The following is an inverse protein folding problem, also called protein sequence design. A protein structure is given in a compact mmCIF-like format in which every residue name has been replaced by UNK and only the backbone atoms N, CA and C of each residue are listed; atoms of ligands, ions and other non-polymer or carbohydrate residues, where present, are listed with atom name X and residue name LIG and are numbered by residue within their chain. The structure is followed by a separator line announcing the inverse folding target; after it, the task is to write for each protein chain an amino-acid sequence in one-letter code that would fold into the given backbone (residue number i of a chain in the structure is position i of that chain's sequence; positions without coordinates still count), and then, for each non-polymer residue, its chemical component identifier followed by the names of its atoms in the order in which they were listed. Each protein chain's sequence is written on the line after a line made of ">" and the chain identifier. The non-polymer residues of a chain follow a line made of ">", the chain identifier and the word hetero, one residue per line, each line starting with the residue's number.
data_IF_704642046324
#
_entry.id   IF_704642046324
#
_cell.length_a   1.000
_cell.length_b   1.000
_cell.length_c   1.000
_cell.angle_alpha   90.00
_cell.angle_beta   90.00
_cell.angle_gamma   90.00
#
_symmetry.space_group_name_H-M   'P 1'
#
loop_
_entity.id
_entity.type
_entity.pdbx_description
1 polymer ?
#
# COMPACT_ATOMS: atom_id res chain seq x y z
N UNK A 1 -1.56 -24.34 12.99
CA UNK A 1 -0.50 -23.69 12.26
C UNK A 1 -1.84 -23.23 11.16
N UNK A 2 -1.95 -22.37 10.99
CA UNK A 2 -2.83 -21.76 9.77
C UNK A 2 -1.28 -21.52 8.75
N UNK A 3 -1.53 -22.14 7.86
CA UNK A 3 -0.79 -21.57 6.42
C UNK A 3 -0.52 -20.19 5.85
N UNK A 4 0.68 -19.27 6.00
CA UNK A 4 0.16 -18.46 5.59
C UNK A 4 0.60 -18.36 4.00
N UNK A 5 -0.47 -17.69 3.34
CA UNK A 5 -0.75 -17.52 1.91
C UNK A 5 0.01 -15.91 1.22
N UNK A 6 1.43 -16.11 1.41
CA UNK A 6 2.28 -14.90 0.76
C UNK A 6 1.69 -15.14 -0.78
N UNK A 7 1.22 -14.28 -1.16
CA UNK A 7 1.30 -14.45 -2.55
C UNK A 7 2.37 -14.84 -3.29
N UNK A 8 2.69 -15.37 -4.17
CA UNK A 8 3.48 -16.32 -4.67
C UNK A 8 4.36 -15.22 -5.81
N UNK A 9 5.57 -15.25 -5.58
CA UNK A 9 6.66 -14.48 -6.74
C UNK A 9 5.78 -14.49 -7.92
N UNK A 10 5.35 -15.64 -8.70
CA UNK A 10 4.86 -15.82 -9.98
C UNK A 10 3.76 -14.80 -10.29
N UNK A 11 2.93 -14.51 -9.14
CA UNK A 11 1.55 -13.89 -9.05
C UNK A 11 2.22 -12.28 -9.44
N UNK A 12 3.01 -11.92 -8.84
CA UNK A 12 3.71 -10.84 -8.04
C UNK A 12 4.29 -10.16 -9.98
N UNK A 13 4.49 -11.08 -10.49
CA UNK A 13 4.77 -10.92 -12.50
C UNK A 13 3.49 -10.29 -13.08
N UNK A 14 2.57 -11.10 -12.60
CA UNK A 14 1.17 -11.00 -13.03
C UNK A 14 0.32 -9.57 -12.40
N UNK A 15 0.59 -9.75 -11.52
CA UNK A 15 0.47 -8.39 -10.71
C UNK A 15 1.02 -6.97 -10.91
N UNK A 16 2.51 -7.17 -11.77
CA UNK A 16 2.98 -6.11 -12.48
C UNK A 16 2.78 -5.92 -13.43
N UNK A 17 2.38 -6.47 -14.55
CA UNK A 17 1.70 -6.60 -15.65
C UNK A 17 1.05 -5.20 -15.97
N UNK A 18 1.77 -4.12 -17.24
CA UNK A 18 1.08 -3.75 -17.80
C UNK A 18 -0.60 -3.35 -18.03
N UNK A 19 -0.71 -4.66 -18.45
CA UNK A 19 -2.18 -4.69 -18.66
C UNK A 19 -3.30 -4.89 -17.86
N UNK A 20 -2.79 -4.66 -16.68
CA UNK A 20 -3.29 -4.27 -15.19
C UNK A 20 -3.62 -2.84 -14.95
N UNK A 21 -2.77 -2.14 -15.28
CA UNK A 21 -3.10 -0.56 -15.70
C UNK A 21 -4.42 -0.32 -16.73
N UNK A 22 -4.65 -0.99 -17.56
CA UNK A 22 -5.88 -0.54 -18.67
C UNK A 22 -6.86 -0.43 -17.60
N UNK A 23 -7.50 -1.12 -16.77
CA UNK A 23 -8.58 -1.27 -15.85
C UNK A 23 -7.98 -1.05 -14.49
N UNK A 24 -7.30 -0.72 -13.63
CA UNK A 24 -6.60 -0.18 -12.82
C UNK A 24 -5.88 0.47 -12.79
N UNK A 25 -5.60 1.55 -13.49
CA UNK A 25 -4.68 2.75 -13.39
C UNK A 25 -4.30 3.72 -12.37
N UNK A 26 -2.82 3.90 -12.10
CA UNK A 26 -2.38 3.78 -10.57
C UNK A 26 -2.68 5.49 -10.60
N UNK A 27 -2.50 6.03 -11.70
CA UNK A 27 -2.77 7.95 -11.76
C UNK A 27 -4.22 8.56 -11.29
N UNK A 28 -5.04 7.35 -12.06
CA UNK A 28 -6.51 7.88 -11.60
C UNK A 28 -7.05 7.78 -10.38
N UNK A 29 -6.16 6.48 -10.08
CA UNK A 29 -7.22 6.17 -8.22
C UNK A 29 -5.70 6.58 -7.73
N UNK A 30 -4.93 7.28 -7.47
CA UNK A 30 -3.89 7.57 -6.64
C UNK A 30 -3.33 9.47 -6.58
N UNK A 31 -3.69 9.78 -8.16
CA UNK A 31 -3.16 11.08 -8.52
C UNK A 31 -4.04 12.39 -7.48
N UNK A 32 -5.39 11.73 -7.14
CA UNK A 32 -6.11 12.55 -6.25
C UNK A 32 -5.69 12.72 -5.13
N UNK A 33 -5.11 12.28 -4.18
CA UNK A 33 -4.52 12.02 -3.03
C UNK A 33 -2.95 12.39 -2.64
N UNK A 34 -2.24 12.46 -4.36
CA UNK A 34 -0.81 12.90 -4.17
C UNK A 34 -0.63 14.02 -4.40
N UNK A 35 0.29 14.71 -4.09
CA UNK A 35 0.87 15.80 -4.32
C UNK A 35 1.99 16.03 -4.22
N UNK A 36 3.32 16.67 -4.91
CA UNK A 36 4.67 16.56 -4.80
C UNK A 36 5.22 17.32 -3.66
N UNK A 37 6.12 16.52 -2.99
CA UNK A 37 6.66 16.57 -2.09
C UNK A 37 6.46 16.00 -0.83
N UNK A 38 5.55 14.71 -0.82
CA UNK A 38 4.60 13.93 0.05
C UNK A 38 5.89 12.94 0.35
N UNK A 39 5.88 12.27 1.62
CA UNK A 39 6.09 10.93 1.85
C UNK A 39 4.76 10.39 2.11
N UNK A 40 5.15 9.12 1.34
CA UNK A 40 4.15 7.93 0.89
C UNK A 40 4.52 6.38 1.27
N UNK A 41 3.57 5.81 2.01
CA UNK A 41 4.26 4.28 2.46
C UNK A 41 2.87 3.82 1.46
N UNK A 42 3.87 2.24 1.13
CA UNK A 42 3.17 1.70 -0.01
C UNK A 42 3.93 0.25 0.48
N UNK A 43 2.64 -0.08 1.29
CA UNK A 43 2.35 -1.29 2.09
C UNK A 43 1.86 -2.65 0.99
N UNK A 44 2.58 -3.63 1.41
CA UNK A 44 3.06 -4.84 0.45
C UNK A 44 3.06 -4.57 -1.51
N UNK A 45 4.09 -4.02 -1.14
CA UNK A 45 4.14 -2.86 -2.57
C UNK A 45 4.66 -4.10 -3.38
N UNK A 46 5.32 -5.19 -3.14
CA UNK A 46 5.39 -6.20 -4.36
C UNK A 46 6.77 -5.77 -5.69
N UNK A 47 6.26 -6.01 -6.64
CA UNK A 47 7.30 -5.71 -7.95
C UNK A 47 7.11 -4.14 -8.35
N UNK A 48 6.16 -3.30 -7.50
CA UNK A 48 6.15 -1.81 -7.97
C UNK A 48 5.10 -1.35 -8.43
N UNK A 49 3.92 -2.29 -9.43
CA UNK A 49 2.57 -1.50 -9.75
C UNK A 49 2.54 -0.22 -9.08
N UNK A 50 2.38 -0.08 -8.12
CA UNK A 50 1.68 1.28 -7.61
C UNK A 50 3.02 2.19 -6.75
N UNK A 51 3.69 1.71 -6.66
CA UNK A 51 5.03 2.21 -5.91
C UNK A 51 5.64 3.27 -7.00
N UNK A 52 6.04 2.71 -8.34
CA UNK A 52 6.77 3.62 -9.58
C UNK A 52 6.19 4.45 -10.34
N UNK A 53 4.59 4.99 -9.67
CA UNK A 53 3.75 5.76 -10.33
C UNK A 53 3.53 6.30 -9.13
N UNK A 54 3.44 6.23 -8.10
CA UNK A 54 3.78 7.25 -7.06
C UNK A 54 5.01 7.97 -6.83
N UNK A 55 6.42 6.97 -6.73
CA UNK A 55 7.26 8.03 -6.90
C UNK A 55 7.15 8.92 -8.15
N UNK A 56 6.27 8.87 -8.92
CA UNK A 56 6.34 10.47 -10.24
C UNK A 56 5.71 11.36 -9.85
N UNK A 57 4.70 10.43 -8.66
CA UNK A 57 3.14 11.97 -8.52
C UNK A 57 3.62 12.76 -7.29
N UNK A 58 4.76 12.33 -6.22
CA UNK A 58 5.77 12.76 -5.54
C UNK A 58 6.53 13.91 -5.73
N UNK A 59 7.38 13.77 -7.26
CA UNK A 59 8.23 14.71 -7.18
C UNK A 59 9.83 13.99 -7.14
N UNK A 60 10.83 15.29 -7.50
CA UNK A 60 12.22 14.75 -6.81
C UNK A 60 12.08 15.48 -4.81
N UNK A 61 10.99 16.04 -4.96
CA UNK A 61 10.92 16.45 -3.40
C UNK A 61 10.34 15.28 -2.64
N UNK A 62 9.63 14.37 -3.13
CA UNK A 62 8.53 13.56 -2.48
C UNK A 62 9.67 12.10 -2.31
N UNK A 63 9.04 11.14 -1.05
CA UNK A 63 9.18 9.94 -0.71
C UNK A 63 8.42 9.36 -1.10
N UNK A 64 8.44 7.87 -1.49
CA UNK A 64 7.72 6.48 -1.14
C UNK A 64 8.40 5.64 -0.39
N UNK A 65 7.74 5.00 0.55
CA UNK A 65 8.64 4.07 1.42
C UNK A 65 7.81 3.14 0.96
N UNK A 66 8.44 1.86 0.13
CA UNK A 66 7.99 0.88 0.11
C UNK A 66 8.18 -0.37 0.67
N UNK A 67 7.58 -0.88 1.56
CA UNK A 67 7.33 -2.26 2.42
C UNK A 67 6.87 -3.51 1.97
N UNK A 68 7.55 -4.57 1.87
CA UNK A 68 7.34 -5.68 1.70
C UNK A 68 7.85 -6.99 2.43
N UNK A 69 7.62 -8.25 2.35
CA UNK A 69 7.60 -9.11 3.66
C UNK A 69 8.79 -9.91 2.61
N UNK A 70 8.54 -10.03 1.11
CA UNK A 70 9.17 -10.78 0.43
C UNK A 70 10.70 -9.83 -0.22
N UNK A 71 11.63 -10.63 0.24
CA UNK A 71 13.09 -9.78 -0.48
C UNK A 71 13.04 -9.92 -2.24
N UNK A 72 12.78 -10.88 -2.74
CA UNK A 72 12.94 -10.75 -4.10
C UNK A 72 11.55 -10.28 -4.58
N UNK A 73 10.80 -9.74 -4.08
CA UNK A 73 9.34 -8.62 -4.64
C UNK A 73 10.47 -7.00 -4.67
N UNK A 74 10.95 -6.78 -3.74
CA UNK A 74 11.89 -5.70 -3.20
C UNK A 74 13.08 -5.67 -3.98
N UNK A 75 13.31 -6.48 -4.42
CA UNK A 75 14.93 -7.06 -5.49
C UNK A 75 14.27 -6.47 -6.80
N UNK A 76 13.06 -6.58 -7.21
CA UNK A 76 12.52 -6.82 -8.64
C UNK A 76 12.31 -5.15 -8.79
N UNK A 77 11.35 -4.57 -7.08
CA UNK A 77 11.17 -3.18 -7.03
C UNK A 77 12.47 -2.52 -7.77
N UNK A 78 13.19 -2.74 -6.89
CA UNK A 78 15.14 -2.31 -7.19
C UNK A 78 15.42 -1.93 -8.44
N UNK A 79 15.05 -2.83 -9.19
CA UNK A 79 15.56 -2.69 -10.57
C UNK A 79 14.69 -2.28 -11.27
N UNK A 80 13.20 -2.70 -10.99
CA UNK A 80 12.96 -1.42 -12.32
C UNK A 80 12.56 0.18 -11.18
N UNK A 81 12.78 0.49 -10.69
CA UNK A 81 13.23 1.53 -10.24
C UNK A 81 13.97 2.05 -10.54
N UNK A 82 15.15 1.57 -10.34
CA UNK A 82 16.80 1.83 -11.35
C UNK A 82 16.38 2.49 -12.88
N UNK A 83 15.66 1.42 -13.59
CA UNK A 83 15.38 1.11 -15.17
C UNK A 83 14.50 2.67 -15.21
N UNK A 84 13.27 3.24 -13.95
CA UNK A 84 12.62 3.88 -14.31
C UNK A 84 13.24 5.64 -14.30
N UNK A 85 14.82 5.51 -13.87
CA UNK A 85 15.36 6.72 -12.94
C UNK A 85 14.40 7.22 -11.91
N UNK A 86 14.17 6.23 -10.32
CA UNK A 86 13.08 6.80 -9.94
C UNK A 86 13.72 6.03 -8.53
N UNK A 87 14.88 5.26 -8.11
CA UNK A 87 14.99 4.96 -7.33
C UNK A 87 15.90 5.86 -5.97
N UNK A 88 16.40 7.44 -6.56
CA UNK A 88 16.40 8.44 -5.34
C UNK A 88 14.92 8.98 -4.68
N UNK A 89 13.70 8.33 -5.31
CA UNK A 89 12.61 8.51 -4.70
C UNK A 89 12.36 7.59 -3.78
N UNK A 90 12.51 6.69 -3.74
CA UNK A 90 12.22 4.90 -3.58
C UNK A 90 13.14 4.77 -2.16
N UNK A 91 12.13 4.80 -1.38
CA UNK A 91 13.01 3.89 -0.23
C UNK A 91 12.25 2.36 -0.12
N UNK A 92 13.30 1.74 0.30
CA UNK A 92 12.85 0.25 0.23
C UNK A 92 13.53 -0.70 1.49
N UNK A 93 12.00 -1.24 1.99
CA UNK A 93 12.07 -1.96 3.27
C UNK A 93 11.78 -3.69 3.35
N UNK A 94 12.10 -4.01 3.93
CA UNK A 94 11.74 -5.49 4.28
C UNK A 94 10.96 -5.24 5.66
N UNK A 95 9.90 -6.05 5.63
CA UNK A 95 9.16 -6.18 7.04
C UNK A 95 9.33 -7.12 7.44
N UNK A 96 8.89 -7.65 8.57
CA UNK A 96 8.84 -8.66 9.35
C UNK A 96 7.31 -8.78 8.90
N UNK A 97 6.50 -10.57 9.75
CA UNK A 97 5.04 -10.75 9.38
C UNK A 97 4.52 -10.32 10.55
N UNK A 98 5.21 -9.75 11.58
CA UNK A 98 4.44 -9.08 12.85
C UNK A 98 4.28 -7.59 12.85
N UNK A 99 5.31 -7.17 11.82
CA UNK A 99 5.26 -5.98 12.08
C UNK A 99 6.17 -5.15 10.44
N UNK A 100 5.84 -3.85 10.11
CA UNK A 100 5.91 -3.22 8.90
C UNK A 100 7.60 -2.11 9.00
N UNK A 101 7.71 -2.46 10.54
CA UNK A 101 9.34 -1.95 10.81
C UNK A 101 9.68 -0.62 10.10
N UNK A 102 8.63 0.36 10.72
CA UNK A 102 8.53 1.88 10.07
C UNK A 102 8.37 2.44 10.97
N UNK A 103 8.88 2.30 12.72
CA UNK A 103 8.68 3.47 14.10
C UNK A 103 9.17 4.43 13.64
N UNK A 104 10.42 4.59 13.13
CA UNK A 104 11.02 6.02 12.98
C UNK A 104 10.19 6.92 11.89
N UNK A 105 8.80 6.53 11.43
CA UNK A 105 7.99 7.54 10.69
C UNK A 105 6.96 8.07 10.98
N UNK A 106 7.24 7.85 12.52
CA UNK A 106 6.05 8.16 13.57
C UNK A 106 5.24 9.65 13.04
N UNK A 107 4.46 10.03 12.72
CA UNK A 107 3.89 11.09 12.52
C UNK A 107 4.35 11.72 11.34
N UNK A 108 4.90 10.97 10.65
CA UNK A 108 5.74 12.00 9.22
C UNK A 108 5.13 11.86 7.83
N UNK A 109 4.58 10.36 7.53
CA UNK A 109 3.57 10.02 6.39
C UNK A 109 2.17 10.84 5.94
N UNK A 110 2.29 11.24 4.91
CA UNK A 110 1.23 12.17 4.12
C UNK A 110 0.17 10.87 3.95
N UNK A 111 0.52 9.90 3.17
CA UNK A 111 -0.91 9.08 2.67
C UNK A 111 -0.04 7.49 2.73
N UNK A 112 -1.22 6.80 2.67
CA UNK A 112 -0.54 5.36 2.88
C UNK A 112 -1.26 4.80 1.63
N UNK A 113 -0.99 3.51 1.31
CA UNK A 113 -1.65 2.77 0.72
C UNK A 113 -1.23 1.13 1.19
N UNK A 114 -2.67 0.87 0.90
CA UNK A 114 -2.99 -0.69 1.45
C UNK A 114 -3.76 -1.40 0.45
N UNK A 115 -2.80 -1.97 -0.68
CA UNK A 115 -3.85 -2.14 -2.00
C UNK A 115 -3.29 -4.00 -1.98
N UNK A 116 -4.37 -4.83 -1.10
CA UNK A 116 -4.52 -6.65 -1.34
C UNK A 116 -3.31 -6.85 -0.53
N UNK A 117 -3.47 -6.74 0.50
CA UNK A 117 -2.25 -7.12 1.80
C UNK A 117 -3.44 -7.67 2.87
N UNK A 118 -4.64 -6.99 3.66
CA UNK A 118 -4.50 -7.23 4.75
C UNK A 118 -5.19 -8.46 5.14
N UNK A 119 -5.58 -9.46 3.89
CA UNK A 119 -6.06 -10.93 3.67
C UNK A 119 -5.35 -11.66 3.95
N UNK A 120 -3.84 -11.00 4.15
CA UNK A 120 -2.36 -11.91 3.81
C UNK A 120 -2.08 -11.75 5.35
N UNK A 121 -2.54 -10.94 6.55
CA UNK A 121 -2.10 -10.55 7.57
C UNK A 121 -2.91 -11.19 8.86
N UNK A 122 -1.77 -11.51 9.52
CA UNK A 122 -2.47 -12.22 10.55
C UNK A 122 -3.34 -11.71 11.68
N UNK A 123 -2.87 -10.40 11.97
CA UNK A 123 -3.14 -9.62 12.68
C UNK A 123 -3.31 -8.18 12.11
N UNK A 124 -4.77 -7.93 11.41
CA UNK A 124 -4.66 -6.99 10.75
C UNK A 124 -5.18 -5.44 11.60
N UNK A 125 -5.59 -6.09 12.94
CA UNK A 125 -5.63 -4.40 13.67
C UNK A 125 -4.13 -4.25 13.93
N UNK A 126 -2.93 -4.61 14.60
CA UNK A 126 -1.73 -4.15 14.51
C UNK A 126 -1.07 -3.59 13.47
N UNK A 127 -1.24 -4.02 12.08
CA UNK A 127 -1.02 -3.23 10.80
C UNK A 127 -1.61 -2.35 10.69
N UNK A 128 -2.82 -1.65 11.17
CA UNK A 128 -3.86 -0.43 11.19
C UNK A 128 -3.24 0.52 12.21
N UNK A 129 -2.94 0.22 13.10
CA UNK A 129 -2.39 0.86 14.14
C UNK A 129 -0.75 1.11 13.71
N UNK A 130 -0.07 0.06 13.63
CA UNK A 130 1.32 0.72 13.02
C UNK A 130 1.18 1.99 11.86
N UNK A 131 0.08 1.54 10.77
CA UNK A 131 -0.25 2.77 9.47
C UNK A 131 -1.02 4.15 10.25
N UNK A 132 -1.58 3.78 11.19
CA UNK A 132 -2.15 5.27 11.96
C UNK A 132 -0.90 5.78 12.88
N UNK A 133 -0.57 5.22 13.14
CA UNK A 133 1.17 6.21 14.17
C UNK A 133 1.96 6.43 12.91
N UNK A 134 2.49 6.04 11.66
CA UNK A 134 2.97 6.79 11.01
C UNK A 134 2.78 7.97 10.46
N UNK A 135 1.37 8.14 10.40
CA UNK A 135 0.36 8.67 9.47
C UNK A 135 1.06 10.35 10.47
N UNK A 136 0.60 11.12 9.81
CA UNK A 136 0.62 12.79 10.47
C UNK A 136 -1.06 13.21 10.37
N UNK A 137 -0.97 14.02 11.50
CA UNK A 137 -2.70 14.10 11.39
C UNK A 137 -3.34 14.58 10.17
N UNK A 138 -4.31 14.32 9.91
CA UNK A 138 -4.59 14.56 8.80
C UNK A 138 -4.58 13.57 7.12
N UNK A 139 -3.42 13.08 7.40
CA UNK A 139 -2.81 12.00 6.96
C UNK A 139 -3.71 10.88 6.43
N UNK A 140 -4.11 10.57 5.08
CA UNK A 140 -5.15 9.53 4.12
C UNK A 140 -4.46 7.91 4.08
N UNK A 141 -5.55 7.43 4.24
CA UNK A 141 -5.18 6.29 3.64
C UNK A 141 -6.04 5.98 2.53
N UNK A 142 -5.29 5.17 1.57
CA UNK A 142 -6.29 4.39 0.13
C UNK A 142 -6.16 2.60 1.00
N UNK A 143 -7.70 2.31 1.54
CA UNK A 143 -7.52 0.64 1.87
C UNK A 143 -8.20 0.16 0.56
N UNK A 144 -7.83 -1.25 0.04
CA UNK A 144 -8.05 -1.57 -1.40
C UNK A 144 -8.29 -3.06 -1.12
N UNK A 145 -9.22 -4.16 -1.14
CA UNK A 145 -9.08 -5.70 -1.15
C UNK A 145 -9.78 -5.98 -2.69
N UNK A 146 -9.54 -7.06 -3.12
CA UNK A 146 -10.02 -7.73 -4.56
C UNK A 146 -11.01 -8.40 -4.26
N UNK A 147 -12.25 -7.67 -5.07
CA UNK A 147 -13.66 -8.36 -5.07
C UNK A 147 -14.09 -9.74 -5.03
N UNK A 148 -12.93 -10.51 -6.15
CA UNK A 148 -13.35 -12.28 -6.52
C UNK A 148 -12.87 -12.60 -4.80
N UNK A 149 -11.83 -12.97 -4.30
CA UNK A 149 -11.00 -13.44 -2.96
C UNK A 149 -11.58 -13.06 -1.86
N UNK A 150 -12.02 -11.63 -1.50
CA UNK A 150 -12.53 -11.20 -0.41
C UNK A 150 -14.13 -10.46 -0.97
N UNK A 151 -15.00 -10.83 0.14
CA UNK A 151 -16.52 -10.78 -0.11
C UNK A 151 -16.94 -9.49 0.58
N UNK A 152 -17.78 -8.84 0.34
CA UNK A 152 -17.79 -7.62 0.84
C UNK A 152 -17.72 -7.37 2.10
N UNK A 153 -18.43 -8.42 3.42
CA UNK A 153 -18.66 -8.04 4.36
C UNK A 153 -17.60 -8.12 5.04
N UNK A 154 -16.14 -9.03 4.41
CA UNK A 154 -15.02 -9.28 5.26
C UNK A 154 -14.44 -7.97 5.03
N UNK A 155 -14.50 -7.28 4.23
CA UNK A 155 -13.71 -5.81 3.54
C UNK A 155 -14.52 -5.27 4.86
N UNK A 156 -15.87 -5.30 4.84
CA UNK A 156 -16.66 -3.95 5.72
C UNK A 156 -15.88 -4.31 7.40
N UNK A 157 -15.50 -5.84 8.00
CA UNK A 157 -14.85 -6.49 9.10
C UNK A 157 -13.98 -5.35 8.99
N UNK A 158 -12.73 -5.57 7.81
CA UNK A 158 -11.63 -5.13 7.79
C UNK A 158 -11.47 -3.12 8.23
N UNK A 159 -12.39 -2.61 7.80
CA UNK A 159 -12.94 -1.17 7.70
C UNK A 159 -12.88 -0.87 9.31
N UNK A 160 -14.16 -1.80 9.65
CA UNK A 160 -14.23 -1.66 11.22
C UNK A 160 -12.82 -2.05 12.23
N UNK A 161 -12.01 -2.94 11.54
CA UNK A 161 -10.88 -3.16 12.87
C UNK A 161 -10.31 -1.83 12.28
N UNK A 162 -9.64 -1.24 11.40
CA UNK A 162 -9.24 0.01 10.82
C UNK A 162 -10.06 1.26 11.91
N UNK A 163 -10.99 1.63 12.18
CA UNK A 163 -11.66 2.27 12.49
C UNK A 163 -11.11 2.43 13.95
N UNK A 164 -11.40 0.96 15.36
CA UNK A 164 -10.91 0.34 16.03
C UNK A 164 -9.29 0.80 16.20
N UNK A 165 -8.65 0.90 15.65
CA UNK A 165 -7.13 0.96 15.27
C UNK A 165 -7.13 2.40 15.25
N UNK A 166 -8.18 3.30 15.19
CA UNK A 166 -8.06 4.99 15.32
C UNK A 166 -8.10 5.80 14.07
N UNK A 167 -8.77 4.80 12.88
CA UNK A 167 -8.46 5.66 11.43
C UNK A 167 -10.36 5.54 11.44
N UNK A 168 -10.26 6.84 10.71
CA UNK A 168 -12.01 7.49 10.45
C UNK A 168 -12.08 6.79 8.66
N UNK A 169 -12.85 6.26 8.39
CA UNK A 169 -13.30 5.85 7.35
C UNK A 169 -14.22 7.72 6.62
N UNK A 170 -13.84 7.90 5.61
CA UNK A 170 -14.04 9.35 5.03
C UNK A 170 -14.81 8.97 3.37
N UNK A 171 -14.60 8.17 3.30
CA UNK A 171 -15.16 8.06 2.12
C UNK A 171 -15.29 6.81 1.05
N UNK A 172 -15.99 5.99 0.47
CA UNK A 172 -15.95 5.13 -0.62
C UNK A 172 -15.37 4.68 -2.03
N UNK A 173 -14.20 4.00 -2.28
CA UNK A 173 -13.40 4.82 -2.95
C UNK A 173 -14.46 3.41 -4.33
N UNK A 174 -14.36 4.23 -5.78
CA UNK A 174 -14.55 3.34 -6.70
C UNK A 174 -13.05 2.93 -7.51
N UNK A 175 -13.19 1.54 -7.21
CA UNK A 175 -11.89 0.91 -7.68
C UNK A 175 -12.29 -0.67 -8.34
N UNK A 176 -12.23 -0.19 -9.89
CA UNK A 176 -12.53 -1.66 -10.59
C UNK A 176 -12.05 -3.00 -9.93
N UNK A 177 -12.90 -3.85 -9.69
CA UNK A 177 -12.71 -5.42 -9.25
C UNK A 177 -12.32 -5.57 -7.71
N UNK A 178 -12.51 -3.85 -7.03
CA UNK A 178 -11.49 -3.66 -5.63
C UNK A 178 -12.95 -3.36 -4.90
N UNK A 179 -13.06 -4.06 -3.68
CA UNK A 179 -13.64 -3.01 -2.44
C UNK A 179 -12.72 -2.27 -2.30
N UNK A 180 -12.98 -0.90 -1.71
CA UNK A 180 -12.34 0.19 -1.65
C UNK A 180 -13.41 1.14 -1.04
N UNK A 181 -11.81 2.10 0.50
CA UNK A 181 -12.23 3.20 1.43
C UNK A 181 -10.87 3.77 1.22
N UNK A 182 -11.51 5.38 1.51
CA UNK A 182 -10.71 6.14 1.54
C UNK A 182 -10.60 6.29 3.85
N UNK A 183 -9.51 6.10 4.34
CA UNK A 183 -9.41 6.43 5.54
C UNK A 183 -8.72 7.86 5.86
N UNK A 184 -8.71 8.07 7.07
CA UNK A 184 -8.06 9.06 7.82
C UNK A 184 -7.50 9.10 9.35
N UNK A 185 -6.54 9.51 9.47
CA UNK A 185 -6.35 10.10 11.55
C UNK A 185 -7.59 11.57 11.53
#
# INVERSE_FOLDING_TARGET
>A
MSRRHVCPVWVGYLLANPVRALFQDPKKILGPHIAPGMRVLDIGCAMGFFSLPLARLVGPGGRVICVDLQQTMLDSLARRARRAHLLDRIEIRRCDADSLCITEFHGQIHFALLFAVIHEVDIAARLFTEVRDALRPGGRVVFAEPKGPIPRHAFDESVSVAEHSGLRKIDGLRIPWSHAALLET
#
